data_IF_683862521896
#
_entry.id   IF_683862521896
#
_cell.length_a   1.000
_cell.length_b   1.000
_cell.length_c   1.000
_cell.angle_alpha   90.00
_cell.angle_beta   90.00
_cell.angle_gamma   90.00
#
_symmetry.space_group_name_H-M   'P 1'
#
loop_
_entity.id
_entity.type
_entity.pdbx_description
1 polymer ?
#
# COMPACT_ATOMS: atom_id res chain seq x y z
N UNK A 1 18.62 -2.18 8.55
CA UNK A 1 18.76 -2.07 7.45
C UNK A 1 18.10 -2.24 6.77
N UNK A 2 17.44 -0.83 6.03
CA UNK A 2 15.97 -0.91 5.38
C UNK A 2 16.35 -1.28 3.89
N UNK A 3 15.77 -2.26 3.52
CA UNK A 3 15.74 -2.57 2.20
C UNK A 3 15.73 -1.60 1.13
N UNK A 4 16.28 -1.11 0.19
CA UNK A 4 16.14 0.03 -0.78
C UNK A 4 14.64 -0.39 -1.34
N UNK A 5 13.88 -2.01 -1.52
CA UNK A 5 12.84 -2.10 -2.17
C UNK A 5 11.68 -1.86 -1.29
N UNK A 6 11.54 -1.57 0.02
CA UNK A 6 10.50 -1.93 1.16
C UNK A 6 10.40 -0.44 2.30
N UNK A 7 9.68 0.10 1.93
CA UNK A 7 9.27 1.23 3.23
C UNK A 7 8.19 0.84 4.17
N UNK A 8 7.86 1.10 5.18
CA UNK A 8 7.48 0.61 5.93
C UNK A 8 7.02 2.19 6.74
N UNK A 9 5.82 2.52 7.72
CA UNK A 9 5.43 2.86 8.07
C UNK A 9 5.01 2.40 9.57
N UNK A 10 5.21 2.77 10.88
CA UNK A 10 4.75 2.21 12.23
C UNK A 10 5.16 2.71 12.92
N UNK A 11 5.27 3.69 13.08
CA UNK A 11 5.20 4.44 14.47
C UNK A 11 4.32 6.10 14.29
N UNK A 12 4.25 6.55 15.31
CA UNK A 12 3.31 7.86 15.83
C UNK A 12 3.90 8.90 14.57
N UNK A 13 5.09 9.45 14.92
CA UNK A 13 5.75 10.28 13.80
C UNK A 13 5.58 10.08 12.37
N UNK A 14 5.88 8.81 11.89
CA UNK A 14 5.80 8.49 10.47
C UNK A 14 4.44 8.79 10.29
N UNK A 15 3.37 8.19 10.90
CA UNK A 15 2.02 8.73 10.58
C UNK A 15 1.71 9.89 10.11
N UNK A 16 2.39 10.26 11.29
CA UNK A 16 1.68 12.24 11.59
C UNK A 16 2.33 12.78 10.23
N UNK A 17 3.55 12.21 9.37
CA UNK A 17 3.66 12.95 8.52
C UNK A 17 2.51 12.99 7.09
N UNK A 18 1.85 11.51 7.12
CA UNK A 18 0.81 11.63 5.91
C UNK A 18 -0.82 12.41 5.95
N UNK A 19 -1.76 12.27 5.71
CA UNK A 19 -3.22 13.17 5.90
C UNK A 19 -3.64 12.20 6.96
N UNK A 20 -4.43 13.08 7.84
CA UNK A 20 -5.47 12.20 8.28
C UNK A 20 -6.88 12.50 8.31
N UNK A 21 -7.77 11.75 7.99
CA UNK A 21 -9.21 12.11 7.54
C UNK A 21 -9.83 11.32 8.23
N UNK A 22 -10.83 12.37 9.74
CA UNK A 22 -11.46 11.18 10.59
C UNK A 22 -11.00 9.94 11.01
N UNK A 23 -9.52 10.16 11.03
CA UNK A 23 -8.43 9.02 11.48
C UNK A 23 -7.65 10.00 12.54
N UNK A 24 -7.11 8.98 13.88
CA UNK A 24 -6.35 10.14 14.22
C UNK A 24 -5.04 8.90 14.77
N UNK A 25 -3.94 9.47 15.31
CA UNK A 25 -3.00 7.85 15.77
C UNK A 25 -3.04 8.25 17.26
N UNK A 26 -2.89 6.93 17.60
CA UNK A 26 -3.36 6.94 19.23
C UNK A 26 -2.50 5.57 19.50
N UNK A 27 -1.44 5.51 20.38
CA UNK A 27 -1.00 4.50 21.16
C UNK A 27 -0.26 4.03 19.93
N UNK A 28 0.46 4.80 18.68
CA UNK A 28 1.22 4.05 17.73
C UNK A 28 0.12 3.46 17.19
N UNK A 29 -1.01 3.30 16.77
CA UNK A 29 -1.65 3.52 15.90
C UNK A 29 -2.85 4.14 15.08
N UNK A 30 -3.60 4.05 13.97
CA UNK A 30 -4.13 4.66 13.22
C UNK A 30 -5.51 4.09 13.95
N UNK A 31 -6.50 4.78 14.12
CA UNK A 31 -8.20 4.57 14.94
C UNK A 31 -9.01 5.72 13.90
N UNK A 32 -9.98 5.23 14.52
CA UNK A 32 -11.03 6.03 14.04
C UNK A 32 -11.57 7.55 14.86
N UNK A 33 -11.32 8.22 14.69
CA UNK A 33 -11.64 9.74 15.22
C UNK A 33 -13.13 9.51 16.08
N UNK A 34 -13.44 9.66 17.24
CA UNK A 34 -14.30 10.12 18.23
C UNK A 34 -14.99 11.69 17.79
N UNK A 35 -16.55 11.23 17.44
CA UNK A 35 -17.28 12.59 17.48
C UNK A 35 -18.31 12.39 18.54
N UNK A 36 -18.76 13.36 19.66
CA UNK A 36 -19.72 13.27 20.31
C UNK A 36 -19.63 11.81 21.03
N UNK A 37 -18.51 11.23 21.78
CA UNK A 37 -18.03 10.36 22.15
C UNK A 37 -18.08 8.71 21.53
N UNK A 38 -18.86 8.89 20.38
CA UNK A 38 -18.87 7.39 19.13
C UNK A 38 -17.86 7.92 18.08
N UNK A 39 -17.01 6.49 17.76
CA UNK A 39 -16.11 6.31 16.51
C UNK A 39 -16.95 6.97 15.59
N UNK A 40 -16.34 7.37 14.54
CA UNK A 40 -17.24 8.03 13.01
C UNK A 40 -17.11 6.73 12.17
N UNK A 41 -17.92 6.05 10.90
CA UNK A 41 -18.17 5.14 10.68
C UNK A 41 -17.22 4.98 9.37
N UNK A 42 -16.70 5.54 9.00
CA UNK A 42 -15.23 5.63 7.70
C UNK A 42 -14.18 6.80 8.10
N UNK A 43 -13.19 6.76 7.89
CA UNK A 43 -11.84 7.52 7.98
C UNK A 43 -10.73 6.77 6.98
N UNK A 44 -9.89 7.82 6.54
CA UNK A 44 -8.44 7.46 5.61
C UNK A 44 -7.27 8.16 6.34
N UNK A 45 -6.64 7.57 6.11
CA UNK A 45 -5.08 7.94 5.96
C UNK A 45 -4.30 7.51 4.76
N UNK A 46 -3.58 8.70 4.71
CA UNK A 46 -2.92 8.86 3.34
C UNK A 46 -1.36 8.85 3.80
N UNK A 47 -0.51 8.49 3.04
CA UNK A 47 1.07 8.36 3.26
C UNK A 47 1.56 9.52 2.92
N UNK A 48 2.29 10.31 3.13
CA UNK A 48 3.32 10.92 1.95
C UNK A 48 3.71 9.99 0.76
N UNK A 49 4.23 10.96 -0.69
CA UNK A 49 4.72 10.09 -1.93
C UNK A 49 6.16 9.22 -1.26
N UNK A 50 6.42 8.23 -1.75
CA UNK A 50 7.39 7.41 -1.04
C UNK A 50 8.11 7.23 -2.57
N UNK A 51 9.40 7.96 -2.53
CA UNK A 51 10.59 7.52 -3.53
C UNK A 51 10.99 6.43 -3.29
N UNK A 52 11.09 5.53 -4.13
CA UNK A 52 11.63 4.59 -4.67
C UNK A 52 12.60 3.97 -5.87
N UNK A 53 13.19 3.03 -5.68
CA UNK A 53 13.95 2.55 -6.90
C UNK A 53 13.09 2.28 -8.13
N UNK A 54 13.30 2.43 -9.56
CA UNK A 54 12.58 2.43 -10.34
C UNK A 54 11.80 0.39 -10.27
N UNK A 55 10.76 0.73 -10.44
CA UNK A 55 9.90 -0.51 -10.48
C UNK A 55 8.54 -0.70 -11.06
N UNK A 56 8.13 -1.73 -11.27
CA UNK A 56 7.23 -2.50 -11.74
C UNK A 56 6.33 -3.37 -11.42
N UNK A 57 6.64 -3.56 -10.16
CA UNK A 57 5.66 -4.08 -9.38
C UNK A 57 5.39 -3.58 -7.84
N UNK A 58 4.39 -3.76 -7.08
CA UNK A 58 4.15 -3.20 -5.71
C UNK A 58 3.34 -3.96 -5.14
N UNK A 59 3.74 -4.16 -3.96
CA UNK A 59 2.72 -4.74 -3.20
C UNK A 59 2.40 -3.94 -1.72
N UNK A 60 1.37 -4.05 -1.18
CA UNK A 60 0.97 -3.56 -0.30
C UNK A 60 1.09 -4.45 1.44
N UNK A 61 1.45 -3.89 2.41
CA UNK A 61 1.33 -5.08 3.72
C UNK A 61 1.07 -3.39 4.60
N UNK A 62 0.11 -4.10 5.63
CA UNK A 62 -0.37 -3.65 6.61
C UNK A 62 -0.78 -4.53 7.54
N UNK A 63 -0.09 -4.08 9.21
CA UNK A 63 -0.71 -4.70 10.68
C UNK A 63 -2.05 -4.53 10.87
N UNK A 64 -3.45 -4.39 10.75
CA UNK A 64 -4.19 -4.43 11.39
C UNK A 64 -5.63 -5.16 12.19
N UNK A 65 -5.47 -4.38 13.60
CA UNK A 65 -6.57 -5.32 14.55
C UNK A 65 -8.02 -4.59 13.99
N UNK A 66 -8.70 -5.94 13.43
CA UNK A 66 -10.19 -5.69 12.88
C UNK A 66 -11.69 -6.28 13.85
N UNK A 67 -11.52 -5.86 14.86
CA UNK A 67 -12.78 -6.52 15.64
C UNK A 67 -13.83 -6.85 14.92
N UNK A 68 -14.94 -7.86 15.32
CA UNK A 68 -16.68 -7.56 14.42
C UNK A 68 -16.61 -6.25 14.78
N UNK A 69 -17.58 -6.51 12.89
CA UNK A 69 -18.06 -5.48 12.80
C UNK A 69 -17.29 -4.37 12.23
N UNK A 70 -15.96 -4.39 11.95
CA UNK A 70 -15.09 -3.52 11.23
C UNK A 70 -14.26 -4.04 10.36
N UNK A 71 -13.69 -3.49 9.41
CA UNK A 71 -12.53 -3.58 8.23
C UNK A 71 -11.66 -2.51 8.23
N UNK A 72 -10.34 -3.00 7.30
CA UNK A 72 -9.77 -1.77 6.56
C UNK A 72 -9.34 -2.08 4.94
N UNK A 73 -9.17 -1.23 4.27
CA UNK A 73 -8.73 -1.20 3.05
C UNK A 73 -7.60 -0.24 2.32
N UNK A 74 -7.03 -1.57 1.78
CA UNK A 74 -5.83 -0.56 1.58
C UNK A 74 -5.86 -0.32 0.03
N UNK A 75 -5.72 0.92 -0.52
CA UNK A 75 -5.34 1.49 -1.78
C UNK A 75 -3.77 1.89 -1.97
N UNK A 76 -3.42 2.07 -3.26
CA UNK A 76 -2.10 2.74 -3.84
C UNK A 76 -2.31 2.79 -5.26
N UNK A 77 -1.49 3.94 -5.17
CA UNK A 77 -1.18 4.71 -6.93
C UNK A 77 0.32 4.85 -6.86
N UNK A 78 0.47 5.15 -7.94
CA UNK A 78 2.07 5.03 -8.53
C UNK A 78 2.09 5.91 -9.31
N UNK A 79 3.51 6.66 -10.02
CA UNK A 79 4.11 7.83 -10.48
C UNK A 79 4.54 7.28 -11.74
N UNK A 80 3.46 7.39 -13.07
CA UNK A 80 4.40 6.63 -14.21
C UNK A 80 4.44 7.92 -15.21
N UNK A 81 5.28 8.14 -15.91
CA UNK A 81 6.10 9.26 -16.93
C UNK A 81 5.24 10.37 -16.17
N UNK A 82 5.87 10.95 -14.93
CA UNK A 82 5.24 12.17 -14.02
C UNK A 82 4.16 12.60 -13.68
N UNK A 83 3.03 11.63 -14.09
CA UNK A 83 1.69 11.50 -13.84
C UNK A 83 1.50 10.44 -12.13
N UNK A 84 0.20 10.99 -11.77
CA UNK A 84 -0.24 9.42 -10.51
C UNK A 84 -1.36 8.85 -11.32
N UNK A 85 -0.82 7.76 -11.03
CA UNK A 85 -2.29 6.49 -11.75
C UNK A 85 -3.55 6.85 -10.82
N UNK A 86 -4.70 6.30 -11.28
CA UNK A 86 -5.94 6.46 -9.89
C UNK A 86 -5.33 5.64 -8.98
N UNK A 87 -6.26 5.44 -8.18
CA UNK A 87 -5.98 4.36 -6.90
C UNK A 87 -6.77 3.08 -7.43
N UNK A 88 -6.08 2.30 -6.79
CA UNK A 88 -5.93 0.58 -6.92
C UNK A 88 -6.36 0.46 -5.62
N UNK A 89 -7.60 -0.26 -5.47
CA UNK A 89 -7.83 -0.88 -4.27
C UNK A 89 -7.54 -2.43 -4.12
N UNK A 90 -7.40 -2.95 -2.85
CA UNK A 90 -7.10 -4.39 -2.76
C UNK A 90 -7.85 -5.15 -1.89
N UNK A 91 -9.21 -4.50 -1.84
CA UNK A 91 -10.49 -4.62 -1.36
C UNK A 91 -10.39 -4.57 0.10
N UNK A 92 -11.39 -4.83 0.79
CA UNK A 92 -12.06 -4.99 2.09
C UNK A 92 -11.10 -5.98 2.75
N UNK A 93 -10.46 -6.02 4.27
CA UNK A 93 -10.63 -7.10 4.78
C UNK A 93 -10.75 -6.93 5.75
N UNK A 94 -11.08 -7.74 6.46
CA UNK A 94 -11.24 -8.77 7.91
C UNK A 94 -11.64 -9.89 8.10
N UNK A 95 -10.76 -10.74 9.39
CA UNK A 95 -11.53 -12.30 9.35
C UNK A 95 -13.08 -12.34 9.38
N UNK A 96 -13.83 -11.82 9.72
CA UNK A 96 -14.94 -12.06 10.21
C UNK A 96 -16.26 -11.60 8.23
N UNK A 97 -14.95 -10.95 7.53
CA UNK A 97 -15.89 -10.69 5.70
C UNK A 97 -15.33 -11.94 5.33
N UNK A 98 -16.24 -12.89 4.34
CA UNK A 98 -15.49 -13.61 3.34
C UNK A 98 -14.92 -12.51 2.28
N UNK A 99 -13.76 -12.89 2.01
CA UNK A 99 -12.62 -12.29 1.24
C UNK A 99 -13.20 -11.88 0.13
N UNK A 100 -13.69 -10.74 -0.22
CA UNK A 100 -14.27 -10.26 -1.56
C UNK A 100 -13.09 -9.62 -2.15
N UNK A 101 -12.29 -10.86 -2.94
CA UNK A 101 -11.14 -10.97 -3.65
C UNK A 101 -11.48 -9.72 -4.47
N UNK A 102 -10.65 -8.63 -4.96
CA UNK A 102 -10.81 -7.77 -5.70
C UNK A 102 -10.64 -8.40 -7.14
N UNK A 103 -11.53 -8.43 -7.96
CA UNK A 103 -11.75 -9.31 -9.19
C UNK A 103 -10.82 -8.12 -10.01
N UNK A 104 -9.34 -8.79 -10.58
CA UNK A 104 -8.35 -8.62 -11.31
C UNK A 104 -8.98 -7.36 -12.45
N UNK A 105 -8.55 -5.84 -12.50
CA UNK A 105 -8.68 -5.07 -13.13
C UNK A 105 -7.69 -4.46 -13.46
N UNK A 106 -8.07 -4.43 -14.86
CA UNK A 106 -6.79 -3.38 -15.84
C UNK A 106 -6.90 -2.38 -16.26
N UNK A 107 -6.77 -0.95 -15.68
CA UNK A 107 -6.83 0.15 -15.85
C UNK A 107 -5.51 1.13 -16.61
N UNK A 108 -5.80 0.85 -18.13
CA UNK A 108 -4.51 1.72 -18.31
C UNK A 108 -3.24 0.64 -18.42
N UNK A 109 -2.12 1.02 -18.38
CA UNK A 109 -0.87 0.31 -17.56
C UNK A 109 -0.67 0.05 -16.28
N UNK A 110 -1.94 0.03 -15.72
CA UNK A 110 -2.11 -0.58 -13.96
C UNK A 110 -2.73 -2.02 -14.49
N UNK A 111 -2.36 -3.33 -14.16
CA UNK A 111 -3.07 -4.71 -13.88
C UNK A 111 -2.98 -5.00 -11.97
N UNK A 112 -4.04 -4.46 -12.00
CA UNK A 112 -4.38 -4.91 -10.16
C UNK A 112 -4.86 -6.57 -10.14
N UNK A 113 -3.52 -7.46 -9.40
CA UNK A 113 -3.94 -8.72 -8.68
C UNK A 113 -4.52 -8.48 -7.46
N UNK A 114 -4.80 -9.57 -6.84
CA UNK A 114 -5.46 -9.67 -5.49
C UNK A 114 -4.31 -9.22 -4.52
N UNK A 115 -2.66 -9.18 -4.52
CA UNK A 115 -2.04 -9.13 -3.65
C UNK A 115 -1.13 -7.99 -4.43
N UNK A 116 -1.35 -7.43 -5.42
CA UNK A 116 -0.11 -6.56 -6.12
C UNK A 116 -0.68 -5.98 -7.19
N UNK A 117 0.17 -5.04 -7.58
CA UNK A 117 0.03 -4.13 -8.55
C UNK A 117 1.22 -4.07 -9.63
N UNK A 118 0.66 -4.33 -10.41
CA UNK A 118 1.45 -4.89 -11.83
C UNK A 118 1.49 -3.90 -12.94
N UNK A 119 2.75 -2.86 -13.27
CA UNK A 119 2.45 -2.26 -14.49
C UNK A 119 2.97 -3.30 -15.76
N UNK A 120 1.84 -2.61 -16.87
CA UNK A 120 2.35 -3.16 -18.02
C UNK A 120 3.68 -2.30 -18.62
N UNK A 121 4.29 -2.80 -19.24
CA UNK A 121 5.18 -2.66 -20.41
C UNK A 121 5.84 -1.00 -19.94
N UNK A 122 5.78 -0.68 -18.49
CA UNK A 122 6.07 0.96 -17.75
C UNK A 122 6.40 0.25 -16.34
N UNK A 123 6.98 1.75 -16.22
CA UNK A 123 7.87 1.84 -14.61
C UNK A 123 7.22 2.51 -13.83
N UNK A 124 7.43 2.87 -12.68
CA UNK A 124 7.06 4.04 -11.71
C UNK A 124 8.68 4.29 -10.93
N UNK A 125 8.68 5.21 -10.33
CA UNK A 125 9.90 5.76 -9.22
C UNK A 125 8.73 5.97 -7.80
N UNK A 126 7.36 6.44 -7.91
CA UNK A 126 7.40 6.52 -6.74
C UNK A 126 5.75 6.12 -5.98
N UNK A 127 5.75 5.76 -5.25
CA UNK A 127 4.04 5.64 -4.55
C UNK A 127 3.67 5.92 -3.72
N UNK A 128 1.98 6.37 -3.44
CA UNK A 128 1.58 6.60 -2.23
C UNK A 128 0.78 5.58 -2.12
N UNK A 129 0.39 5.30 -0.58
CA UNK A 129 -0.40 4.59 -0.25
C UNK A 129 -1.70 5.39 0.65
N UNK A 130 -3.00 4.95 0.91
CA UNK A 130 -4.13 5.01 1.82
C UNK A 130 -4.63 3.75 2.14
N UNK A 131 -4.94 3.95 3.29
CA UNK A 131 -5.74 2.88 3.85
C UNK A 131 -6.96 3.63 4.71
N UNK A 132 -8.11 2.75 4.07
CA UNK A 132 -9.47 3.36 5.15
C UNK A 132 -9.84 2.52 5.94
N UNK A 133 -10.53 2.76 6.94
CA UNK A 133 -10.93 2.07 8.24
C UNK A 133 -12.41 2.38 8.31
N UNK A 134 -13.03 1.13 8.47
CA UNK A 134 -14.71 0.90 8.49
C UNK A 134 -15.32 0.87 9.86
N UNK A 135 -16.21 1.36 10.46
CA UNK A 135 -16.83 0.19 11.59
C UNK A 135 -18.77 0.54 11.66
N UNK A 136 -19.15 -0.42 11.64
CA UNK A 136 -20.36 -0.86 11.92
C UNK A 136 -21.07 -0.22 13.14
N UNK A 137 -20.12 -0.20 14.05
CA UNK A 137 -20.63 0.15 15.74
C UNK A 137 -19.67 1.61 16.21
N UNK A 138 -20.14 2.37 16.30
CA UNK A 138 -20.02 3.48 17.17
C UNK A 138 -18.95 3.39 18.37
N UNK A 139 -19.29 2.17 18.95
CA UNK A 139 -18.03 1.76 19.94
C UNK A 139 -16.84 0.94 19.85
N UNK A 140 -16.54 1.00 18.38
CA UNK A 140 -15.56 0.01 18.07
C UNK A 140 -15.15 0.10 17.05
N UNK A 141 -13.86 0.75 16.80
CA UNK A 141 -12.88 1.11 15.88
C UNK A 141 -11.83 -0.52 15.37
N UNK A 142 -11.36 -0.24 14.08
CA UNK A 142 -10.18 -0.84 13.92
C UNK A 142 -9.15 -0.19 14.21
N UNK A 143 -7.82 -0.76 14.38
CA UNK A 143 -6.63 0.18 14.25
C UNK A 143 -5.54 -0.73 13.30
N UNK A 144 -4.87 0.30 12.92
CA UNK A 144 -3.71 -0.12 11.71
C UNK A 144 -2.25 0.51 12.47
N UNK A 145 -1.11 -0.61 13.00
CA UNK A 145 -0.38 -0.31 13.48
C UNK A 145 0.92 -0.84 12.63
N UNK A 146 0.70 -0.83 11.36
CA UNK A 146 1.85 -0.70 10.35
C UNK A 146 0.93 -0.55 9.06
N UNK A 147 1.36 0.31 7.93
CA UNK A 147 1.73 0.24 6.59
C UNK A 147 2.87 0.18 5.71
N UNK A 148 2.85 -0.96 4.37
CA UNK A 148 3.83 -1.00 3.96
C UNK A 148 3.97 -1.11 2.18
N UNK A 149 5.51 -0.83 1.93
CA UNK A 149 5.17 -1.34 0.41
C UNK A 149 6.26 -1.79 0.29
N UNK A 150 6.20 -2.68 -0.62
CA UNK A 150 7.53 -3.54 -1.25
C UNK A 150 7.08 -3.45 -2.77
N UNK A 151 8.48 -3.57 -3.38
CA UNK A 151 8.55 -3.32 -4.94
C UNK A 151 9.49 -4.52 -5.65
N UNK A 152 9.29 -4.64 -6.69
CA UNK A 152 10.08 -5.30 -7.57
C UNK A 152 10.80 -4.24 -8.20
N UNK A 153 12.37 -3.83 -8.16
CA UNK A 153 13.10 -2.93 -8.64
C UNK A 153 13.30 -3.67 -10.02
N UNK A 154 13.19 -2.59 -10.91
CA UNK A 154 13.77 -3.01 -12.47
C UNK A 154 15.08 -2.10 -12.91
N UNK A 155 16.31 -3.11 -13.47
CA UNK A 155 17.39 -2.47 -13.69
C UNK A 155 16.83 -1.33 -15.25
N UNK A 156 17.35 0.22 -15.20
CA UNK A 156 17.38 1.00 -16.00
C UNK A 156 18.41 0.72 -16.55
N UNK A 157 18.02 0.37 -17.95
CA UNK A 157 19.43 -0.19 -18.73
C UNK A 157 19.37 1.44 -19.46
N UNK A 158 21.21 1.59 -19.48
CA UNK A 158 21.21 2.80 -19.92
C UNK A 158 21.06 3.30 -21.31
N UNK A 159 20.91 3.70 -22.07
CA UNK A 159 20.33 3.80 -23.86
C UNK A 159 22.38 3.28 -23.69
N UNK A 160 22.36 2.55 -24.79
CA UNK A 160 23.71 2.13 -25.44
C UNK A 160 24.46 0.86 -24.02
N UNK A 161 23.71 0.86 -23.27
CA UNK A 161 23.98 -0.63 -22.47
C UNK A 161 23.68 -1.57 -22.36
N UNK A 162 24.78 -2.57 -22.59
CA UNK A 162 24.51 -4.32 -22.21
C UNK A 162 23.61 -5.01 -21.36
N UNK A 163 22.48 -5.60 -21.05
CA UNK A 163 22.34 -6.28 -19.96
C UNK A 163 22.95 -7.28 -19.35
N UNK A 164 23.82 -6.24 -18.66
CA UNK A 164 24.73 -7.32 -17.65
C UNK A 164 24.13 -8.57 -16.76
N UNK A 165 23.51 -7.70 -16.17
CA UNK A 165 22.70 -8.28 -15.33
C UNK A 165 21.96 -9.69 -15.43
N UNK A 166 21.61 -9.63 -16.77
CA UNK A 166 20.65 -10.80 -17.41
C UNK A 166 21.04 -12.15 -17.10
N UNK A 167 22.20 -11.79 -17.55
CA UNK A 167 23.18 -13.45 -16.97
C UNK A 167 23.11 -13.80 -15.71
N UNK A 168 23.64 -13.02 -14.79
CA UNK A 168 23.34 -13.51 -13.37
C UNK A 168 22.42 -13.81 -12.65
N UNK A 169 21.26 -13.70 -13.24
CA UNK A 169 19.41 -14.08 -13.02
C UNK A 169 19.93 -15.40 -12.80
N UNK A 170 20.62 -15.57 -13.78
CA UNK A 170 20.66 -17.63 -14.56
C UNK A 170 21.66 -18.22 -13.35
N UNK A 171 22.23 -17.55 -13.28
CA UNK A 171 23.79 -18.41 -12.27
C UNK A 171 23.30 -19.19 -10.96
N UNK A 172 22.47 -18.19 -10.11
CA UNK A 172 22.34 -18.85 -9.04
C UNK A 172 21.50 -20.48 -8.84
N UNK A 173 20.83 -20.79 -9.89
CA UNK A 173 20.19 -22.36 -9.90
C UNK A 173 20.91 -22.97 -10.94
N UNK A 174 22.26 -23.34 -10.89
CA UNK A 174 23.02 -23.96 -11.35
C UNK A 174 23.50 -24.56 -9.73
N UNK A 175 22.91 -25.38 -8.95
CA UNK A 175 23.29 -25.84 -8.35
C UNK A 175 23.54 -27.71 -8.50
#
# INVERSE_FOLDING_TARGET
MESKNTFILHETEAFMRGELDNVTVAHGRIVLDLVSGGHVPYGCYTSPAVPLPTFDALRVSWNAGTPPGTAVEAQARVMVDGNWTSWSSFGRWSPYLEREGAAPVTKGAVNLLPDSLVLDSKTATQAQLRIYLYTKDEHTTPSVSLVGVSVRAVDVIPAGGRPINARLHLMPYAV
#
